data_IF_503204235810
#
_entry.id   IF_503204235810
#
_cell.length_a   1.000
_cell.length_b   1.000
_cell.length_c   1.000
_cell.angle_alpha   90.00
_cell.angle_beta   90.00
_cell.angle_gamma   90.00
#
_symmetry.space_group_name_H-M   'P 1'
#
loop_
_entity.id
_entity.type
_entity.pdbx_description
1 polymer ?
#
# COMPACT_ATOMS: atom_id res chain seq x y z
N UNK A 1 21.79 16.42 -5.95
CA UNK A 1 21.29 15.52 -6.86
C UNK A 1 19.83 14.65 -6.42
N UNK A 2 19.35 14.70 -7.08
CA UNK A 2 18.07 13.75 -7.03
C UNK A 2 18.55 12.52 -6.47
N UNK A 3 17.86 11.87 -5.82
CA UNK A 3 18.14 10.58 -5.17
C UNK A 3 17.20 9.93 -5.80
N UNK A 4 17.97 9.18 -6.77
CA UNK A 4 17.58 8.08 -7.39
C UNK A 4 17.66 6.55 -7.04
N UNK A 5 16.44 6.23 -6.12
CA UNK A 5 16.79 4.60 -5.44
C UNK A 5 17.48 3.50 -6.41
N UNK A 6 18.41 2.63 -5.55
CA UNK A 6 18.60 1.53 -6.79
C UNK A 6 17.84 0.45 -7.41
N UNK A 7 18.06 -0.36 -8.00
CA UNK A 7 17.29 -1.25 -8.28
C UNK A 7 16.62 -2.79 -7.46
N UNK A 8 17.93 -2.66 -6.35
CA UNK A 8 17.70 -3.51 -5.24
C UNK A 8 16.26 -2.94 -4.20
N UNK A 9 16.72 -1.50 -4.18
CA UNK A 9 15.92 -1.14 -3.45
C UNK A 9 13.99 -0.88 -4.21
N UNK A 10 14.42 -0.63 -5.02
CA UNK A 10 12.80 -0.63 -5.97
C UNK A 10 12.18 -2.13 -5.93
N UNK A 11 12.91 -3.37 -6.01
CA UNK A 11 12.63 -4.77 -5.92
C UNK A 11 11.77 -4.75 -4.64
N UNK A 12 12.87 -4.57 -3.32
CA UNK A 12 11.68 -4.94 -2.23
C UNK A 12 10.73 -3.52 -1.65
N UNK A 13 10.94 -2.48 -2.41
CA UNK A 13 9.61 -1.82 -2.06
C UNK A 13 8.40 -2.64 -2.78
N UNK A 14 8.89 -3.10 -4.05
CA UNK A 14 7.34 -3.98 -4.64
C UNK A 14 7.07 -4.52 -4.00
N UNK A 15 8.07 -5.58 -3.05
CA UNK A 15 7.85 -6.84 -2.90
C UNK A 15 6.59 -6.76 -1.31
N UNK A 16 7.53 -5.88 -0.88
CA UNK A 16 6.51 -5.15 0.30
C UNK A 16 5.24 -4.77 0.43
N UNK A 17 4.71 -3.81 -0.65
CA UNK A 17 3.72 -3.48 -1.18
C UNK A 17 2.71 -5.20 -1.40
N UNK A 18 3.37 -5.82 -2.24
CA UNK A 18 2.44 -7.47 -2.36
C UNK A 18 2.55 -8.06 -0.88
N UNK A 19 3.21 -7.62 -0.05
CA UNK A 19 3.19 -8.17 1.30
C UNK A 19 2.05 -7.47 1.58
N UNK A 20 2.24 -6.95 2.11
CA UNK A 20 0.90 -5.82 2.77
C UNK A 20 -0.83 -5.51 2.26
N UNK A 21 -0.52 -5.76 1.23
CA UNK A 21 -1.95 -6.09 -0.28
C UNK A 21 -2.50 -7.35 0.43
N UNK A 22 -1.22 -8.42 0.43
CA UNK A 22 -1.74 -9.72 1.05
C UNK A 22 -2.21 -9.26 2.31
N UNK A 23 -1.59 -8.87 3.60
CA UNK A 23 -2.30 -9.05 4.88
C UNK A 23 -3.21 -7.68 4.47
N UNK A 24 -3.40 -6.89 3.65
CA UNK A 24 -4.66 -6.14 4.18
C UNK A 24 -5.72 -6.96 3.89
N UNK A 25 -6.00 -8.13 3.23
CA UNK A 25 -6.89 -9.11 2.98
C UNK A 25 -7.38 -9.42 4.27
N UNK A 26 -6.94 -10.28 5.26
CA UNK A 26 -7.43 -9.86 6.73
C UNK A 26 -8.01 -9.12 7.39
N UNK A 27 -7.18 -8.21 7.06
CA UNK A 27 -7.78 -6.63 8.34
C UNK A 27 -8.80 -6.52 8.23
N UNK A 28 -9.33 -5.82 9.61
CA UNK A 28 -11.01 -5.74 9.94
C UNK A 28 -10.85 -5.31 10.13
N UNK A 29 -12.34 -4.12 10.18
CA UNK A 29 -12.07 -2.54 10.89
C UNK A 29 -12.05 -2.42 12.43
N UNK A 30 -12.40 -4.03 13.16
CA UNK A 30 -12.49 -3.87 14.67
C UNK A 30 -10.93 -4.65 14.97
N UNK A 31 -10.12 -4.36 14.11
CA UNK A 31 -8.93 -4.78 14.46
C UNK A 31 -8.07 -3.58 15.03
N UNK A 32 -7.58 -3.80 15.82
CA UNK A 32 -6.74 -2.92 16.85
C UNK A 32 -5.67 -2.15 15.87
N UNK A 33 -5.52 -0.78 16.11
CA UNK A 33 -3.97 -0.58 14.88
C UNK A 33 -3.24 0.36 16.11
N UNK A 34 -1.87 0.73 15.32
CA UNK A 34 -1.25 1.69 16.22
C UNK A 34 -1.79 3.52 15.70
N UNK A 35 -2.05 4.46 16.13
CA UNK A 35 -2.13 5.69 16.02
C UNK A 35 -1.20 6.01 14.81
N UNK A 36 -1.32 6.64 13.31
CA UNK A 36 -0.79 6.99 12.39
C UNK A 36 -0.76 5.97 11.15
N UNK A 37 -0.95 4.64 11.49
CA UNK A 37 -0.71 3.53 10.59
C UNK A 37 -1.79 3.58 9.62
N UNK A 38 -1.34 3.37 8.30
CA UNK A 38 -2.55 3.15 6.98
C UNK A 38 -2.47 1.65 6.51
N UNK A 39 -3.86 1.57 6.31
CA UNK A 39 -3.88 0.49 5.47
C UNK A 39 -5.02 0.80 4.30
N UNK A 40 -5.53 -0.51 3.88
CA UNK A 40 -6.60 -1.46 2.85
C UNK A 40 -7.60 -1.77 3.86
N UNK A 41 -8.51 -1.50 4.22
CA UNK A 41 -9.62 -2.53 4.76
C UNK A 41 -10.74 -2.57 3.89
N UNK A 42 -11.39 -3.54 3.57
CA UNK A 42 -11.71 -3.96 2.54
C UNK A 42 -11.56 -3.69 1.29
N UNK A 43 -10.56 -3.01 0.69
CA UNK A 43 -10.15 -2.10 -0.70
C UNK A 43 -10.67 -0.68 -0.35
N UNK A 44 -11.18 0.00 1.12
CA UNK A 44 -10.66 1.47 1.24
C UNK A 44 -9.83 1.52 2.10
N UNK A 45 -9.78 2.77 1.86
CA UNK A 45 -8.51 3.85 2.54
C UNK A 45 -8.80 3.66 3.91
N UNK A 46 -7.33 3.10 4.84
CA UNK A 46 -7.77 3.16 6.46
C UNK A 46 -6.84 3.96 7.03
N UNK A 47 -7.18 5.03 7.90
CA UNK A 47 -6.42 5.45 9.13
C UNK A 47 -6.64 5.40 10.39
N UNK A 48 -5.44 4.63 11.11
CA UNK A 48 -5.75 4.75 12.67
C UNK A 48 -5.34 5.84 13.35
N UNK A 49 -6.27 6.33 13.79
CA UNK A 49 -6.38 7.15 15.10
C UNK A 49 -7.31 6.88 15.75
N UNK A 50 -6.34 6.98 17.48
CA UNK A 50 -6.50 6.69 18.57
C UNK A 50 -6.83 4.93 18.99
N UNK A 51 -6.27 4.10 17.83
CA UNK A 51 -5.79 2.91 17.98
C UNK A 51 -7.07 2.05 17.38
N UNK A 52 -7.96 2.52 17.03
CA UNK A 52 -8.99 1.93 15.86
C UNK A 52 -8.92 2.94 14.41
N UNK A 53 -9.31 2.11 13.39
CA UNK A 53 -9.35 2.49 12.06
C UNK A 53 -10.48 3.32 11.72
N UNK A 54 -10.15 4.28 10.73
CA UNK A 54 -11.21 5.26 10.23
C UNK A 54 -11.60 4.85 8.97
N UNK A 55 -12.30 4.16 8.07
CA UNK A 55 -12.06 4.21 6.55
C UNK A 55 -12.75 5.13 5.83
N UNK A 56 -12.09 5.37 5.10
CA UNK A 56 -12.74 6.29 3.71
C UNK A 56 -12.65 5.25 2.50
N UNK A 57 -14.04 5.40 1.67
CA UNK A 57 -14.57 4.74 0.87
C UNK A 57 -13.33 5.80 -0.38
N UNK A 58 -12.39 4.95 -1.47
CA UNK A 58 -11.75 5.38 -2.69
C UNK A 58 -12.62 6.05 -3.83
N UNK A 59 -12.46 7.18 -3.99
CA UNK A 59 -13.69 7.70 -4.89
C UNK A 59 -13.52 7.43 -6.22
N UNK A 60 -14.69 7.01 -7.23
CA UNK A 60 -14.09 7.37 -8.70
C UNK A 60 -13.93 5.28 -8.93
N UNK A 61 -14.64 4.45 -8.51
CA UNK A 61 -14.27 2.94 -8.66
C UNK A 61 -13.10 2.53 -7.98
N UNK A 62 -12.25 3.52 -7.67
CA UNK A 62 -10.65 3.16 -7.31
C UNK A 62 -11.15 2.28 -6.27
N UNK A 63 -9.72 1.67 -5.90
CA UNK A 63 -9.45 0.32 -4.85
C UNK A 63 -8.52 0.81 -3.83
N UNK A 64 -8.23 0.65 -2.65
CA UNK A 64 -7.10 0.81 -1.61
C UNK A 64 -6.22 -0.34 -2.01
N UNK A 65 -4.97 -0.09 -2.48
CA UNK A 65 -3.54 -0.60 -2.32
C UNK A 65 -2.33 -0.04 -1.41
N UNK A 66 -1.51 -1.14 -1.30
CA UNK A 66 -0.15 -0.65 -1.09
C UNK A 66 0.90 -0.27 -2.09
N UNK A 67 1.41 0.50 -2.52
CA UNK A 67 2.31 1.02 -3.56
C UNK A 67 3.90 0.99 -3.23
N UNK A 68 4.67 0.84 -4.08
CA UNK A 68 6.33 0.60 -3.75
C UNK A 68 6.81 2.46 -3.71
N UNK A 69 7.26 2.81 -2.86
CA UNK A 69 7.95 4.09 -3.03
C UNK A 69 9.00 4.23 -4.38
N UNK A 70 9.43 5.16 -4.80
CA UNK A 70 9.98 5.17 -6.25
C UNK A 70 11.12 5.94 -5.91
N UNK A 71 10.91 6.88 -4.62
CA UNK A 71 12.02 8.18 -3.96
C UNK A 71 12.67 7.94 -2.65
N UNK A 72 11.90 7.23 -2.26
CA UNK A 72 13.00 6.61 -1.42
C UNK A 72 11.85 5.23 -0.44
N UNK A 73 12.78 4.87 0.41
CA UNK A 73 12.81 2.99 1.04
C UNK A 73 11.27 2.92 1.41
N UNK A 74 10.75 1.95 1.56
CA UNK A 74 8.79 1.73 1.96
C UNK A 74 7.78 1.96 0.84
N UNK A 75 6.98 1.98 1.39
CA UNK A 75 5.45 1.42 0.91
C UNK A 75 4.61 2.99 0.94
N UNK A 76 3.57 3.04 0.88
CA UNK A 76 2.23 4.15 1.05
C UNK A 76 1.27 3.40 0.80
N UNK A 77 0.15 3.93 1.08
CA UNK A 77 -0.96 3.18 0.48
C UNK A 77 -2.02 4.30 -0.22
N UNK A 78 -2.90 3.82 -1.04
CA UNK A 78 -3.25 5.13 -1.92
C UNK A 78 -4.09 4.41 -2.26
N UNK A 79 -5.77 5.07 -3.00
CA UNK A 79 -6.41 4.80 -4.21
C UNK A 79 -6.28 5.15 -5.55
N UNK A 80 -6.19 3.91 -6.35
CA UNK A 80 -6.08 3.78 -7.76
C UNK A 80 -6.74 2.43 -8.31
N UNK A 81 -6.63 2.53 -9.10
CA UNK A 81 -7.68 1.58 -10.24
C UNK A 81 -5.98 0.18 -9.84
N UNK A 82 -7.06 -1.29 -10.23
CA UNK A 82 -6.16 -2.55 -10.28
C UNK A 82 -5.28 -2.35 -11.39
N UNK A 83 -5.55 -1.89 -12.10
CA UNK A 83 -4.54 -2.51 -13.54
C UNK A 83 -3.39 -1.12 -12.94
N UNK A 84 -3.61 0.23 -12.58
CA UNK A 84 -2.65 0.74 -12.26
C UNK A 84 -1.44 0.42 -11.19
N UNK A 85 -2.28 -0.31 -10.34
CA UNK A 85 -1.50 -0.79 -8.79
C UNK A 85 -0.37 -1.74 -9.25
N UNK A 86 -1.08 -3.10 -10.27
CA UNK A 86 -0.65 -4.19 -10.71
C UNK A 86 0.59 -3.59 -11.46
N UNK A 87 0.47 -2.44 -12.55
CA UNK A 87 1.28 -1.76 -13.10
C UNK A 87 2.54 -1.28 -12.23
N UNK A 88 2.51 -0.86 -11.71
CA UNK A 88 3.48 0.06 -10.49
C UNK A 88 4.17 -1.20 -10.02
N UNK A 89 3.61 -1.97 -9.24
CA UNK A 89 4.41 -3.13 -8.48
C UNK A 89 5.59 -4.18 -9.56
N UNK A 90 4.60 -4.22 -10.78
CA UNK A 90 5.87 -4.39 -11.76
C UNK A 90 6.70 -4.11 -12.17
N UNK A 91 6.81 -2.69 -12.16
CA UNK A 91 7.37 -2.07 -12.85
C UNK A 91 9.31 -1.98 -11.75
N UNK A 92 9.21 -2.44 -10.32
CA UNK A 92 9.86 -2.91 -9.85
C UNK A 92 10.55 -3.46 -9.82
N UNK A 93 10.40 -4.52 -10.86
CA UNK A 93 10.57 -6.07 -10.76
C UNK A 93 9.86 -7.29 -10.31
N UNK A 94 9.13 -6.94 -9.36
CA UNK A 94 8.44 -7.53 -8.05
C UNK A 94 7.59 -8.62 -8.99
N UNK A 95 8.20 -9.91 -8.60
CA UNK A 95 6.99 -10.75 -9.09
C UNK A 95 6.35 -11.68 -8.48
N UNK A 96 5.82 -11.19 -7.55
CA UNK A 96 5.09 -11.85 -6.33
C UNK A 96 5.03 -11.59 -5.22
N UNK A 97 4.52 -11.66 -4.04
CA UNK A 97 4.58 -11.45 -3.11
C UNK A 97 3.40 -12.04 -2.23
#
# INVERSE_FOLDING_TARGET
GPVVLDNATLLLNGQQAQILNSQFQSLMISDSCNSGETACVKSAFAACLNYAWRVQTCPSSKLCFALPQIRTNGTFVACTSPNNAASIIAATGAQGG
#
